data_IF_075421330136
#
_entry.id   IF_075421330136
#
_cell.length_a   1.000
_cell.length_b   1.000
_cell.length_c   1.000
_cell.angle_alpha   90.00
_cell.angle_beta   90.00
_cell.angle_gamma   90.00
#
_symmetry.space_group_name_H-M   'P 1'
#
loop_
_entity.id
_entity.type
_entity.pdbx_description
1 polymer ?
#
# COMPACT_ATOMS: atom_id res chain seq x y z
N UNK A 1 27.42 -15.11 -15.23
CA UNK A 1 26.92 -14.10 -15.15
C UNK A 1 28.41 -13.24 -15.17
N UNK A 2 28.24 -12.08 -16.04
CA UNK A 2 29.68 -11.20 -16.21
C UNK A 2 29.86 -10.86 -14.82
N UNK A 3 31.35 -10.66 -14.86
CA UNK A 3 31.73 -10.14 -13.24
C UNK A 3 31.71 -8.63 -13.43
N UNK A 4 30.99 -7.71 -13.02
CA UNK A 4 30.90 -6.60 -12.70
C UNK A 4 32.40 -6.18 -12.94
N UNK A 5 33.38 -5.17 -13.22
CA UNK A 5 34.74 -5.31 -13.24
C UNK A 5 34.42 -4.34 -12.11
N UNK A 6 34.43 -4.11 -10.87
CA UNK A 6 34.51 -3.18 -9.66
C UNK A 6 35.76 -2.33 -9.69
N UNK A 7 36.61 -1.67 -10.69
CA UNK A 7 37.14 -0.75 -10.61
C UNK A 7 36.78 0.48 -9.72
N UNK A 8 37.53 0.20 -8.50
CA UNK A 8 37.46 1.10 -7.69
C UNK A 8 37.56 2.74 -8.38
N UNK A 9 36.71 3.37 -8.18
CA UNK A 9 36.47 5.00 -8.89
C UNK A 9 38.10 5.41 -8.68
N UNK A 10 39.23 6.43 -9.91
CA UNK A 10 40.04 6.79 -9.59
C UNK A 10 39.88 7.89 -8.66
N UNK A 11 40.37 8.29 -7.48
CA UNK A 11 40.23 9.52 -6.83
C UNK A 11 41.41 10.12 -7.39
N UNK A 12 41.27 11.62 -7.99
CA UNK A 12 41.72 11.95 -8.50
C UNK A 12 41.56 13.82 -7.84
N UNK A 13 42.93 14.37 -7.32
CA UNK A 13 42.19 15.91 -6.43
C UNK A 13 42.85 16.88 -7.84
N UNK A 14 41.91 17.96 -7.77
CA UNK A 14 41.91 19.11 -8.74
C UNK A 14 41.76 19.70 -7.71
N UNK A 15 42.49 20.99 -7.88
CA UNK A 15 42.35 22.48 -7.24
C UNK A 15 41.50 23.29 -8.29
N UNK A 16 40.45 23.78 -8.66
CA UNK A 16 39.39 24.73 -9.43
C UNK A 16 38.52 25.21 -8.33
N UNK A 17 38.03 26.33 -9.19
CA UNK A 17 37.11 27.16 -8.51
C UNK A 17 35.84 26.68 -8.17
N UNK A 18 35.35 25.39 -8.94
CA UNK A 18 34.65 24.70 -9.13
C UNK A 18 34.60 23.40 -7.84
N UNK A 19 35.64 23.23 -7.73
CA UNK A 19 35.60 22.11 -6.38
C UNK A 19 35.59 22.69 -5.50
N UNK A 20 35.99 24.25 -5.18
CA UNK A 20 36.30 24.58 -4.05
C UNK A 20 34.71 25.24 -3.72
N UNK A 21 34.09 25.25 -5.10
CA UNK A 21 32.69 26.17 -4.89
C UNK A 21 31.65 24.72 -4.22
N UNK A 22 31.81 23.60 -5.13
CA UNK A 22 31.48 22.21 -4.48
C UNK A 22 31.79 21.70 -3.09
N UNK A 23 32.66 22.40 -2.53
CA UNK A 23 33.23 22.35 -0.97
C UNK A 23 32.77 22.98 -0.57
N UNK A 24 32.81 24.03 -0.47
CA UNK A 24 31.56 24.95 0.30
C UNK A 24 30.16 24.85 0.41
N UNK A 25 29.18 24.06 -0.40
CA UNK A 25 27.97 24.13 -1.25
C UNK A 25 27.62 22.36 -0.13
N UNK A 26 29.00 21.64 -0.21
CA UNK A 26 28.56 20.64 0.57
C UNK A 26 28.66 20.57 2.16
N UNK A 27 29.88 21.51 2.79
CA UNK A 27 29.53 22.21 4.01
C UNK A 27 28.44 22.54 4.75
N UNK A 28 28.30 23.57 3.61
CA UNK A 28 26.28 24.19 4.04
C UNK A 28 25.47 23.10 3.92
N UNK A 29 25.45 22.28 3.14
CA UNK A 29 24.35 21.05 3.00
C UNK A 29 24.72 20.37 4.43
N UNK A 30 25.35 19.87 4.88
CA UNK A 30 25.94 19.27 5.95
C UNK A 30 25.05 19.98 7.25
N UNK A 31 25.92 21.41 7.25
CA UNK A 31 25.34 22.04 8.43
C UNK A 31 23.77 22.66 8.48
N UNK A 32 23.25 22.67 7.31
CA UNK A 32 21.95 22.79 6.93
C UNK A 32 20.89 21.23 7.50
N UNK A 33 21.12 19.99 7.40
CA UNK A 33 20.86 18.61 7.52
C UNK A 33 20.87 18.46 9.11
N UNK A 34 21.93 18.91 9.77
CA UNK A 34 22.11 19.05 10.82
C UNK A 34 21.46 19.77 11.64
N UNK A 35 21.25 21.06 11.69
CA UNK A 35 20.09 22.08 12.10
C UNK A 35 18.64 21.65 11.39
N UNK A 36 18.50 21.27 10.48
CA UNK A 36 16.78 20.27 10.11
C UNK A 36 16.41 19.13 11.00
N UNK A 37 18.14 18.33 11.35
CA UNK A 37 17.32 17.33 12.24
C UNK A 37 17.26 17.66 13.55
N UNK A 38 18.23 18.41 14.34
CA UNK A 38 17.86 18.94 15.56
C UNK A 38 16.96 19.68 15.44
N UNK A 39 16.24 20.27 14.96
CA UNK A 39 14.79 20.64 14.75
C UNK A 39 13.74 19.55 14.96
N UNK A 40 13.89 18.83 14.17
CA UNK A 40 13.01 17.82 14.00
C UNK A 40 12.59 17.10 15.62
N UNK A 41 14.21 16.52 16.12
CA UNK A 41 14.12 16.38 17.36
C UNK A 41 13.50 16.98 18.28
N UNK A 42 14.00 18.49 18.41
CA UNK A 42 13.19 19.26 19.40
C UNK A 42 11.57 19.56 19.05
N UNK A 43 11.30 19.58 17.89
CA UNK A 43 9.73 19.62 18.14
C UNK A 43 8.91 18.21 18.06
N UNK A 44 9.28 16.70 17.93
CA UNK A 44 9.19 15.74 18.25
C UNK A 44 9.12 15.41 19.75
N UNK A 45 9.60 15.99 19.96
CA UNK A 45 10.14 15.86 21.84
C UNK A 45 9.32 16.54 22.27
N UNK A 46 9.18 17.83 22.05
CA UNK A 46 8.00 19.13 22.72
C UNK A 46 7.09 18.34 22.27
N UNK A 47 6.45 17.95 21.28
CA UNK A 47 4.83 17.60 20.69
C UNK A 47 4.89 16.63 21.94
N UNK A 48 5.64 15.20 22.02
CA UNK A 48 5.40 14.55 22.90
C UNK A 48 5.20 14.85 24.52
N UNK A 49 6.23 16.00 24.61
CA UNK A 49 6.13 16.13 26.37
C UNK A 49 4.63 17.36 26.50
N UNK A 50 4.54 17.74 25.71
CA UNK A 50 3.04 18.58 25.62
C UNK A 50 1.99 17.43 25.74
N UNK A 51 1.99 16.14 24.54
CA UNK A 51 0.91 15.34 24.69
C UNK A 51 0.82 14.59 26.71
N UNK A 52 1.96 14.41 26.93
CA UNK A 52 2.10 13.49 28.03
C UNK A 52 1.78 14.72 29.26
N UNK A 53 2.36 16.48 29.05
CA UNK A 53 1.99 17.14 30.53
C UNK A 53 0.48 17.76 30.40
N UNK A 54 -0.14 17.90 29.36
CA UNK A 54 -1.52 18.19 29.05
C UNK A 54 -2.26 17.53 29.91
N UNK A 55 -3.52 17.92 30.90
CA UNK A 55 -4.79 17.00 31.16
C UNK A 55 -5.49 17.37 30.28
N UNK A 56 -5.35 18.06 29.60
CA UNK A 56 -6.59 18.41 28.11
C UNK A 56 -6.10 16.99 26.99
N UNK A 57 -5.01 17.20 27.17
CA UNK A 57 -4.80 15.97 25.67
C UNK A 57 -5.08 14.45 26.58
N UNK A 58 -4.68 14.06 27.41
CA UNK A 58 -5.78 12.90 28.17
C UNK A 58 -6.68 12.89 28.28
N UNK A 59 -7.56 13.64 28.45
CA UNK A 59 -8.99 13.91 28.69
C UNK A 59 -9.59 13.49 27.13
N UNK A 60 -9.06 14.21 26.50
CA UNK A 60 -9.51 14.35 24.73
C UNK A 60 -9.15 12.78 24.61
N UNK A 61 -8.24 12.41 24.68
CA UNK A 61 -8.09 10.91 24.68
C UNK A 61 -8.55 10.18 24.95
N UNK A 62 -8.91 10.43 26.68
CA UNK A 62 -9.78 9.62 27.11
C UNK A 62 -11.38 9.74 26.69
N UNK A 63 -11.75 10.63 26.20
CA UNK A 63 -13.56 11.11 26.04
C UNK A 63 -13.38 10.34 24.65
N UNK A 64 -12.40 10.66 23.23
CA UNK A 64 -12.39 10.01 22.16
C UNK A 64 -12.94 8.26 22.37
N UNK A 65 -11.69 7.72 23.14
CA UNK A 65 -11.78 6.34 23.33
C UNK A 65 -13.57 5.45 23.84
N UNK A 66 -13.96 6.51 25.03
CA UNK A 66 -14.82 6.56 25.57
C UNK A 66 -16.33 6.44 24.63
N UNK A 67 -16.51 7.60 23.69
CA UNK A 67 -17.31 7.80 22.85
C UNK A 67 -17.26 6.65 21.83
N UNK A 68 -15.70 6.64 21.50
CA UNK A 68 -16.01 5.01 20.01
C UNK A 68 -16.00 3.98 20.54
N UNK A 69 -15.98 3.36 22.24
CA UNK A 69 -16.27 2.60 22.34
C UNK A 69 -17.72 2.34 22.81
N UNK A 70 -18.69 3.76 23.46
CA UNK A 70 -19.75 3.38 23.49
C UNK A 70 -20.66 3.67 21.71
N UNK A 71 -20.07 4.20 20.87
CA UNK A 71 -20.65 4.10 19.97
C UNK A 71 -20.96 2.99 19.32
N UNK A 72 -19.36 2.12 19.21
CA UNK A 72 -19.55 0.50 19.18
C UNK A 72 -20.24 -0.51 19.60
N UNK A 73 -20.49 0.00 20.98
CA UNK A 73 -21.31 -0.95 21.68
C UNK A 73 -22.82 -0.99 21.11
N UNK A 74 -23.29 0.57 21.01
CA UNK A 74 -24.42 1.17 20.35
C UNK A 74 -24.87 0.00 19.07
N UNK A 75 -23.95 0.32 18.17
CA UNK A 75 -23.80 -0.30 16.87
C UNK A 75 -24.26 -1.95 16.59
N UNK A 76 -22.86 -2.02 17.74
CA UNK A 76 -23.50 -4.00 18.11
C UNK A 76 -24.87 -3.93 18.54
N UNK A 77 -25.68 -3.81 19.57
CA UNK A 77 -26.72 -3.31 20.20
C UNK A 77 -27.88 -3.24 18.56
N UNK A 78 -27.82 -2.40 17.76
CA UNK A 78 -28.18 -2.17 16.83
C UNK A 78 -28.40 -3.07 15.81
N UNK A 79 -27.05 -3.66 15.65
CA UNK A 79 -26.78 -4.79 14.44
C UNK A 79 -27.74 -6.38 14.88
N UNK A 80 -27.42 -6.50 16.48
CA UNK A 80 -28.30 -7.73 16.79
C UNK A 80 -29.69 -7.42 16.96
N UNK A 81 -30.04 -6.37 17.38
CA UNK A 81 -31.76 -6.07 17.19
C UNK A 81 -32.32 -6.03 15.51
N UNK A 82 -31.50 -5.58 15.07
CA UNK A 82 -31.96 -5.63 13.44
C UNK A 82 -31.96 -7.42 13.03
N UNK A 83 -31.25 -7.93 13.28
CA UNK A 83 -30.87 -9.19 12.86
C UNK A 83 -32.13 -10.24 13.30
N UNK A 84 -32.66 -10.11 14.83
CA UNK A 84 -33.39 -10.67 15.81
C UNK A 84 -34.71 -9.86 15.09
N UNK A 85 -35.16 -8.96 14.73
CA UNK A 85 -36.13 -8.47 14.57
C UNK A 85 -36.57 -8.08 12.84
N UNK A 86 -35.76 -8.52 12.15
CA UNK A 86 -35.56 -8.84 10.40
C UNK A 86 -36.91 -8.67 9.76
N UNK A 87 -38.02 -9.59 10.26
CA UNK A 87 -38.79 -10.08 9.47
C UNK A 87 -39.94 -8.67 9.31
N UNK A 88 -40.02 -7.93 10.89
CA UNK A 88 -41.04 -7.03 11.16
C UNK A 88 -40.32 -5.89 9.79
N UNK A 89 -38.92 -5.11 10.31
CA UNK A 89 -38.30 -3.93 9.73
C UNK A 89 -38.20 -4.54 8.27
N UNK A 90 -38.03 -5.44 7.69
CA UNK A 90 -37.25 -5.45 6.65
C UNK A 90 -38.37 -6.15 5.72
N UNK A 91 -39.55 -7.15 5.86
CA UNK A 91 -39.84 -8.00 5.14
C UNK A 91 -41.90 -7.66 5.84
N UNK A 92 -42.31 -6.24 5.46
CA UNK A 92 -43.22 -5.89 5.86
C UNK A 92 -44.80 -6.92 4.78
N UNK A 93 -44.40 -7.54 4.12
CA UNK A 93 -45.04 -8.29 3.34
C UNK A 93 -45.01 -9.76 3.23
N UNK A 94 -44.19 -10.30 4.61
CA UNK A 94 -43.90 -11.88 4.35
C UNK A 94 -42.69 -12.14 3.48
N UNK A 95 -42.55 -11.65 2.74
CA UNK A 95 -41.76 -12.22 1.57
C UNK A 95 -40.33 -10.57 1.65
N UNK A 96 -39.21 -11.39 2.01
CA UNK A 96 -37.71 -10.63 1.94
C UNK A 96 -37.14 -10.35 1.20
N UNK A 97 -36.92 -9.29 0.65
CA UNK A 97 -36.76 -8.68 -0.61
C UNK A 97 -35.23 -8.74 -0.84
N UNK A 98 -34.81 -9.27 -2.45
CA UNK A 98 -33.20 -8.98 -2.68
C UNK A 98 -32.46 -7.39 -1.77
N UNK A 99 -33.17 -6.24 -1.71
CA UNK A 99 -32.54 -5.57 -1.30
C UNK A 99 -33.88 -4.23 -0.61
N UNK A 100 -33.70 -3.40 0.20
CA UNK A 100 -34.68 -2.88 0.59
C UNK A 100 -34.36 -1.82 1.96
N UNK A 101 -34.22 -0.85 1.51
CA UNK A 101 -34.48 0.54 2.51
C UNK A 101 -35.68 0.67 3.60
N UNK A 102 -35.77 1.18 4.94
CA UNK A 102 -36.27 1.36 5.72
C UNK A 102 -36.24 2.45 6.49
N UNK A 103 -36.64 3.69 6.14
CA UNK A 103 -36.56 5.23 6.72
C UNK A 103 -37.75 4.78 8.13
N UNK A 104 -36.62 6.04 9.00
CA UNK A 104 -36.86 5.67 10.71
C UNK A 104 -36.39 7.03 10.84
N UNK A 105 -36.85 7.71 12.35
CA UNK A 105 -36.86 8.99 12.78
C UNK A 105 -35.49 9.52 12.90
N UNK A 106 -34.50 8.83 12.79
CA UNK A 106 -33.04 9.42 12.89
C UNK A 106 -32.07 8.69 12.15
N UNK A 107 -32.98 8.14 10.78
CA UNK A 107 -32.14 7.99 9.82
C UNK A 107 -32.40 6.30 8.78
N UNK A 108 -31.80 6.05 8.08
CA UNK A 108 -32.40 4.59 7.18
C UNK A 108 -31.47 3.16 7.55
N UNK A 109 -32.38 2.79 7.09
CA UNK A 109 -31.80 1.36 7.52
C UNK A 109 -32.07 0.55 6.57
N UNK A 110 -30.66 -0.40 6.31
CA UNK A 110 -30.84 -0.97 4.54
C UNK A 110 -30.69 -2.50 4.99
N UNK A 111 -31.18 -3.12 4.48
CA UNK A 111 -30.94 -4.69 4.28
C UNK A 111 -30.57 -4.97 3.09
N UNK A 112 -29.67 -6.36 2.70
CA UNK A 112 -29.30 -6.72 1.60
C UNK A 112 -29.18 -8.12 1.69
N UNK A 113 -29.48 -8.96 0.66
CA UNK A 113 -28.95 -10.08 0.51
C UNK A 113 -27.56 -10.31 -0.59
N UNK A 114 -26.89 -10.41 -0.08
CA UNK A 114 -25.48 -10.55 -1.34
C UNK A 114 -24.70 -12.10 -0.93
N UNK A 115 -24.74 -12.91 -1.97
CA UNK A 115 -24.15 -13.85 -1.98
C UNK A 115 -22.49 -14.01 -2.13
N UNK A 116 -21.49 -14.21 -0.84
CA UNK A 116 -20.51 -14.00 -1.06
C UNK A 116 -19.73 -15.17 -1.63
N UNK A 117 -18.64 -15.29 -2.41
CA UNK A 117 -17.75 -16.26 -1.91
C UNK A 117 -17.11 -16.55 -1.49
N UNK A 118 -17.04 -17.36 0.09
CA UNK A 118 -16.30 -17.46 1.33
C UNK A 118 -14.72 -18.46 0.87
N UNK A 119 -13.57 -17.50 1.38
CA UNK A 119 -12.62 -18.30 0.92
C UNK A 119 -12.35 -19.18 2.21
N UNK A 120 -11.98 -20.55 1.46
CA UNK A 120 -12.01 -21.62 2.84
C UNK A 120 -10.69 -21.84 3.35
N UNK A 121 -10.21 -21.26 5.11
CA UNK A 121 -9.08 -21.60 5.50
C UNK A 121 -7.85 -22.23 4.78
N UNK A 122 -8.40 -23.75 4.77
CA UNK A 122 -7.40 -24.99 4.23
C UNK A 122 -7.33 -25.44 3.23
N UNK A 123 -7.53 -24.30 1.92
CA UNK A 123 -7.80 -25.26 0.53
C UNK A 123 -7.29 -24.04 -0.38
N UNK A 124 -6.12 -24.00 -0.76
CA UNK A 124 -5.85 -23.55 -1.78
C UNK A 124 -6.28 -23.19 -3.33
N UNK A 125 -7.54 -22.49 -2.91
CA UNK A 125 -8.68 -22.25 -4.03
C UNK A 125 -8.07 -22.20 -5.37
N UNK A 126 -6.64 -21.52 -5.64
CA UNK A 126 -5.49 -20.86 -6.80
C UNK A 126 -5.13 -22.13 -7.35
N UNK A 127 -4.56 -23.09 -6.16
CA UNK A 127 -3.97 -24.04 -6.92
C UNK A 127 -4.75 -25.11 -7.73
N UNK A 128 -6.06 -25.46 -6.92
CA UNK A 128 -7.29 -26.08 -7.38
C UNK A 128 -7.71 -25.45 -8.91
N UNK A 129 -8.36 -24.45 -8.66
CA UNK A 129 -8.26 -23.67 -10.11
C UNK A 129 -7.51 -23.57 -10.93
N UNK A 130 -5.85 -23.66 -10.78
CA UNK A 130 -5.20 -23.69 -11.79
C UNK A 130 -4.67 -24.97 -12.56
N UNK A 131 -5.18 -25.66 -11.23
CA UNK A 131 -5.34 -27.32 -12.11
C UNK A 131 -6.63 -27.93 -13.20
N UNK A 132 -8.03 -27.40 -12.80
CA UNK A 132 -8.57 -27.39 -13.49
C UNK A 132 -8.65 -26.41 -14.72
N UNK A 133 -8.52 -25.57 -15.02
CA UNK A 133 -7.60 -24.43 -15.84
C UNK A 133 -6.75 -24.76 -16.84
N UNK A 134 -5.45 -25.94 -16.41
CA UNK A 134 -5.05 -26.48 -17.10
C UNK A 134 -5.76 -27.58 -18.27
N UNK A 135 -6.74 -28.84 -17.14
CA UNK A 135 -6.89 -29.68 -17.84
C UNK A 135 -8.17 -28.75 -19.12
N UNK A 136 -8.69 -27.55 -18.92
CA UNK A 136 -9.39 -26.87 -19.65
C UNK A 136 -8.24 -26.75 -20.73
N UNK A 137 -7.03 -26.15 -20.99
CA UNK A 137 -6.68 -25.49 -21.86
C UNK A 137 -6.49 -26.39 -22.84
N UNK A 138 -5.33 -28.06 -22.14
CA UNK A 138 -4.91 -28.96 -22.97
C UNK A 138 -6.23 -29.70 -23.40
N UNK A 139 -7.22 -29.50 -23.14
CA UNK A 139 -8.62 -30.22 -23.74
C UNK A 139 -9.03 -31.72 -23.11
N UNK A 140 -8.04 -31.78 -21.88
CA UNK A 140 -8.73 -32.83 -21.19
C UNK A 140 -9.45 -33.47 -19.53
N UNK A 141 -10.74 -33.39 -20.37
CA UNK A 141 -11.63 -33.44 -20.02
C UNK A 141 -13.07 -32.39 -19.96
N UNK A 142 -14.53 -32.39 -19.63
CA UNK A 142 -15.47 -31.86 -19.56
C UNK A 142 -15.37 -30.29 -18.78
N UNK A 143 -14.15 -29.72 -18.79
CA UNK A 143 -14.08 -28.39 -17.67
C UNK A 143 -13.81 -27.24 -18.66
N UNK A 144 -14.88 -25.94 -17.89
CA UNK A 144 -15.12 -25.13 -18.53
C UNK A 144 -15.12 -23.61 -17.43
N UNK A 145 -14.63 -22.69 -17.77
CA UNK A 145 -14.56 -21.10 -17.18
C UNK A 145 -13.88 -21.62 -16.20
N UNK A 146 -12.92 -22.48 -15.70
CA UNK A 146 -12.20 -22.43 -14.57
C UNK A 146 -10.86 -21.30 -15.23
N UNK A 147 -10.33 -21.63 -16.30
CA UNK A 147 -9.28 -20.21 -17.06
C UNK A 147 -9.53 -18.71 -16.48
N UNK A 148 -11.16 -18.62 -16.99
CA UNK A 148 -11.17 -17.30 -16.74
C UNK A 148 -11.18 -16.55 -15.07
N UNK A 149 -11.71 -17.89 -14.18
CA UNK A 149 -10.91 -17.02 -12.82
C UNK A 149 -9.69 -17.31 -12.56
N UNK A 150 -8.83 -17.56 -13.39
CA UNK A 150 -7.14 -17.24 -13.11
C UNK A 150 -6.86 -15.93 -13.84
N UNK A 151 -6.50 -14.82 -13.22
CA UNK A 151 -5.79 -13.68 -13.59
C UNK A 151 -4.34 -13.89 -13.97
N UNK A 152 -3.70 -13.74 -14.96
CA UNK A 152 -2.80 -13.20 -15.49
C UNK A 152 -2.43 -12.07 -15.67
N UNK A 153 -1.32 -11.99 -14.61
CA UNK A 153 -0.92 -10.22 -14.56
C UNK A 153 0.79 -10.50 -15.24
N UNK A 154 0.62 -10.02 -16.81
CA UNK A 154 1.55 -10.21 -17.46
C UNK A 154 2.51 -8.96 -17.06
N UNK A 155 3.61 -8.72 -16.89
CA UNK A 155 4.56 -7.33 -16.38
C UNK A 155 5.92 -7.73 -17.22
N UNK A 156 6.46 -6.69 -17.71
CA UNK A 156 7.87 -6.14 -18.67
C UNK A 156 9.03 -6.87 -17.76
N UNK A 157 9.86 -7.72 -17.95
CA UNK A 157 10.71 -7.80 -17.50
C UNK A 157 11.86 -7.24 -17.77
N UNK A 158 12.19 -5.93 -16.91
CA UNK A 158 12.73 -4.61 -17.20
C UNK A 158 14.17 -5.09 -17.35
N UNK A 159 14.74 -5.41 -16.56
CA UNK A 159 15.83 -5.95 -16.15
C UNK A 159 16.54 -7.35 -17.60
N UNK A 160 15.83 -8.03 -17.63
CA UNK A 160 16.22 -8.36 -19.09
C UNK A 160 16.72 -7.77 -20.19
N UNK A 161 15.43 -6.45 -20.44
CA UNK A 161 15.18 -5.85 -21.29
C UNK A 161 16.77 -5.02 -21.52
N UNK A 162 17.29 -4.66 -20.01
CA UNK A 162 18.55 -3.54 -19.93
C UNK A 162 19.53 -4.46 -20.80
N UNK A 163 19.83 -5.49 -20.68
CA UNK A 163 20.66 -6.47 -21.19
C UNK A 163 20.82 -6.53 -23.26
N UNK A 164 19.38 -6.29 -23.39
CA UNK A 164 19.12 -6.47 -24.76
C UNK A 164 20.09 -5.75 -25.67
N UNK A 165 20.47 -6.31 -27.22
CA UNK A 165 21.07 -5.22 -27.67
C UNK A 165 20.16 -4.22 -28.42
N UNK A 166 20.51 -3.07 -29.09
CA UNK A 166 19.65 -1.75 -29.24
C UNK A 166 18.45 -2.17 -30.62
N UNK A 167 19.35 -2.82 -31.03
CA UNK A 167 18.02 -3.38 -32.14
C UNK A 167 16.66 -3.82 -32.18
N UNK A 168 17.20 -5.26 -30.74
CA UNK A 168 15.96 -5.91 -29.87
C UNK A 168 14.86 -4.97 -29.68
N UNK A 169 15.75 -4.22 -28.69
CA UNK A 169 14.70 -2.56 -27.94
C UNK A 169 13.62 -2.04 -28.82
N UNK A 170 14.61 -1.47 -30.52
CA UNK A 170 13.79 -0.91 -30.80
C UNK A 170 12.14 -1.76 -31.63
N UNK A 171 12.72 -3.14 -32.00
CA UNK A 171 11.31 -4.26 -32.16
C UNK A 171 10.60 -4.19 -31.29
N UNK A 172 10.62 -3.42 -29.82
CA UNK A 172 9.84 -3.54 -28.83
C UNK A 172 8.63 -2.41 -28.56
N UNK A 173 9.56 -1.72 -29.75
CA UNK A 173 9.47 -0.29 -29.01
C UNK A 173 10.51 0.85 -28.21
N UNK A 174 11.04 0.31 -27.91
CA UNK A 174 11.93 0.68 -26.50
C UNK A 174 13.48 1.19 -27.20
N UNK A 175 14.15 2.29 -26.16
CA UNK A 175 15.68 2.48 -26.76
C UNK A 175 16.45 2.71 -25.45
N UNK A 176 17.79 2.30 -25.74
CA UNK A 176 18.65 2.85 -24.42
C UNK A 176 18.59 3.95 -24.75
N UNK A 177 18.70 4.92 -23.63
CA UNK A 177 19.18 6.37 -23.62
C UNK A 177 20.55 6.85 -22.63
N UNK A 178 21.66 7.39 -22.86
CA UNK A 178 22.49 7.83 -21.48
C UNK A 178 21.83 8.71 -20.26
N UNK A 179 22.18 7.60 -19.34
CA UNK A 179 21.80 8.92 -18.12
C UNK A 179 22.81 8.93 -16.91
N UNK A 180 23.11 10.33 -17.45
CA UNK A 180 23.73 10.71 -16.67
C UNK A 180 23.73 11.15 -14.62
N UNK A 181 24.09 10.50 -13.73
CA UNK A 181 23.75 10.67 -12.68
C UNK A 181 24.48 11.22 -11.94
N UNK A 182 24.29 12.44 -11.05
CA UNK A 182 25.65 12.90 -10.20
C UNK A 182 25.16 12.59 -9.06
N UNK A 183 25.75 11.65 -8.02
CA UNK A 183 25.46 11.46 -6.76
C UNK A 183 26.77 12.14 -5.57
N UNK A 184 26.40 12.56 -5.09
CA UNK A 184 27.24 13.10 -3.37
C UNK A 184 27.20 12.16 -2.15
N UNK A 185 27.71 11.95 -1.45
CA UNK A 185 27.83 11.34 -0.01
C UNK A 185 28.75 12.75 0.82
N UNK A 186 27.76 12.98 1.91
CA UNK A 186 28.51 13.84 3.06
C UNK A 186 29.71 13.05 3.86
N UNK A 187 30.46 12.94 4.38
CA UNK A 187 31.43 12.47 5.03
C UNK A 187 30.33 12.54 6.64
N UNK A 188 30.03 11.91 7.05
CA UNK A 188 29.66 11.82 8.80
C UNK A 188 31.02 12.76 9.34
N UNK A 189 30.39 13.75 10.06
CA UNK A 189 31.14 13.89 11.09
C UNK A 189 31.61 13.30 12.06
N UNK A 190 33.04 12.97 12.40
CA UNK A 190 33.70 11.66 13.29
C UNK A 190 33.43 12.44 14.60
#
# INVERSE_FOLDING_TARGET
MPKTDNRKPKTISFSTPAHAEADRLLRVLETERESFAESQRLFTDEFERLKKSSPVWQGLEGDCRYYEMRMGLAEKKLKKFLEEQKQDLFSPTGMAPESIKTEVSHGDLFYSLDYAVIKPRKVDVLANIEEYALLEIYGLGDYRGFAEAVKVAKSVNWDLLKTWPQERLIMVGTEKKPKETFTFDLREAL
#
